data_IF_083311326314
#
_entry.id   IF_083311326314
#
_cell.length_a   1.000
_cell.length_b   1.000
_cell.length_c   1.000
_cell.angle_alpha   90.00
_cell.angle_beta   90.00
_cell.angle_gamma   90.00
#
_symmetry.space_group_name_H-M   'P 1'
#
loop_
_entity.id
_entity.type
_entity.pdbx_description
1 polymer ?
#
# COMPACT_ATOMS: atom_id res chain seq x y z
N UNK A 1 -34.81 74.30 -1.06
CA UNK A 1 -33.67 73.17 -1.10
C UNK A 1 -33.67 71.78 -0.94
N UNK A 2 -33.43 70.90 -1.89
CA UNK A 2 -33.65 69.70 -2.01
C UNK A 2 -32.41 68.83 -1.76
N UNK A 3 -32.76 68.34 -0.28
CA UNK A 3 -31.23 67.48 -0.22
C UNK A 3 -31.40 66.20 -1.15
N UNK A 4 -30.52 66.26 -2.08
CA UNK A 4 -29.98 65.09 -3.12
C UNK A 4 -29.21 64.31 -2.22
N UNK A 5 -30.19 62.94 -1.62
CA UNK A 5 -29.59 61.55 -0.76
C UNK A 5 -28.62 61.45 -1.86
N UNK A 6 -27.30 61.40 -1.62
CA UNK A 6 -26.94 60.73 -2.69
C UNK A 6 -26.94 59.21 -1.62
N UNK A 7 -27.30 58.22 -2.35
CA UNK A 7 -27.06 56.57 -2.31
C UNK A 7 -25.57 56.20 -2.84
N UNK A 8 -24.96 56.47 -1.41
CA UNK A 8 -23.63 55.60 -1.31
C UNK A 8 -23.63 54.20 -2.48
N UNK A 9 -23.17 53.70 -3.36
CA UNK A 9 -23.18 52.61 -3.79
C UNK A 9 -22.66 51.51 -3.50
N UNK A 10 -23.29 50.76 -2.63
CA UNK A 10 -23.40 49.50 -1.64
C UNK A 10 -21.70 48.82 -2.33
N UNK A 11 -21.04 49.09 -1.17
CA UNK A 11 -19.81 47.96 -2.13
C UNK A 11 -19.83 46.82 -1.54
N UNK A 12 -19.86 46.21 -3.24
CA UNK A 12 -20.63 44.90 -3.62
C UNK A 12 -18.91 44.33 -2.96
N UNK A 13 -19.14 43.97 -1.95
CA UNK A 13 -17.66 42.86 -1.13
C UNK A 13 -17.56 41.67 -2.26
N UNK A 14 -16.66 41.54 -3.09
CA UNK A 14 -16.38 40.63 -3.95
C UNK A 14 -16.48 39.30 -2.85
N UNK A 15 -16.93 38.27 -2.90
CA UNK A 15 -17.14 37.34 -1.85
C UNK A 15 -16.01 36.28 -2.75
N UNK A 16 -15.00 35.32 -2.31
CA UNK A 16 -14.20 34.84 -2.36
C UNK A 16 -14.86 33.57 -3.28
N UNK A 17 -14.41 33.45 -4.31
CA UNK A 17 -15.15 32.36 -5.18
C UNK A 17 -14.93 30.70 -4.34
N UNK A 18 -13.62 30.53 -3.51
CA UNK A 18 -13.48 29.23 -2.93
C UNK A 18 -13.73 29.77 -0.90
N UNK A 19 -14.46 28.80 -0.52
CA UNK A 19 -14.00 28.51 0.65
C UNK A 19 -13.55 27.63 1.40
N UNK A 20 -12.24 28.14 1.89
CA UNK A 20 -11.27 27.11 2.38
C UNK A 20 -11.58 25.92 3.78
N UNK A 21 -12.57 27.15 4.13
CA UNK A 21 -12.82 26.37 5.76
C UNK A 21 -13.77 25.16 5.47
N UNK A 22 -14.87 25.34 4.79
CA UNK A 22 -15.95 24.41 4.63
C UNK A 22 -15.22 23.34 3.72
N UNK A 23 -13.84 23.52 3.03
CA UNK A 23 -13.50 22.45 2.15
C UNK A 23 -12.48 21.41 3.44
N UNK A 24 -11.82 22.28 4.09
CA UNK A 24 -11.24 21.90 5.05
C UNK A 24 -12.46 20.72 6.05
N UNK A 25 -13.29 21.62 6.79
CA UNK A 25 -14.33 20.67 7.63
C UNK A 25 -14.60 19.73 6.75
N UNK A 26 -15.12 19.41 5.36
CA UNK A 26 -15.50 18.58 4.82
C UNK A 26 -14.57 17.24 4.88
N UNK A 27 -12.98 17.70 4.87
CA UNK A 27 -11.67 16.94 4.66
C UNK A 27 -11.84 16.01 6.00
N UNK A 28 -12.19 17.22 7.17
CA UNK A 28 -11.62 16.11 8.85
C UNK A 28 -12.60 15.16 8.59
N UNK A 29 -14.20 16.02 8.20
CA UNK A 29 -15.10 14.69 8.36
C UNK A 29 -15.20 13.27 7.48
N UNK A 30 -14.30 13.31 6.23
CA UNK A 30 -14.29 12.79 5.58
C UNK A 30 -12.97 11.46 6.02
N UNK A 31 -11.94 11.96 6.47
CA UNK A 31 -11.12 11.67 7.03
C UNK A 31 -11.88 10.74 8.81
N UNK A 32 -12.16 11.55 9.44
CA UNK A 32 -13.29 10.71 10.90
C UNK A 32 -13.71 9.51 10.04
N UNK A 33 -14.93 9.83 9.25
CA UNK A 33 -15.87 8.52 8.68
C UNK A 33 -14.64 7.49 8.14
N UNK A 34 -13.91 7.85 7.35
CA UNK A 34 -12.61 6.69 7.38
C UNK A 34 -12.33 5.71 8.21
N UNK A 35 -11.75 6.68 9.32
CA UNK A 35 -11.21 5.86 10.78
C UNK A 35 -12.50 5.26 11.03
N UNK A 36 -13.39 5.37 11.51
CA UNK A 36 -14.48 5.14 11.85
C UNK A 36 -14.95 3.76 11.38
N UNK A 37 -15.24 3.25 9.92
CA UNK A 37 -15.10 2.65 9.15
C UNK A 37 -14.17 1.44 8.96
N UNK A 38 -13.39 1.69 9.06
CA UNK A 38 -11.80 1.34 9.17
C UNK A 38 -11.55 0.37 9.92
N UNK A 39 -11.58 0.65 11.54
CA UNK A 39 -11.86 0.49 13.01
C UNK A 39 -13.03 -0.64 13.02
N UNK A 40 -14.25 -0.31 12.07
CA UNK A 40 -15.24 -1.24 11.94
C UNK A 40 -15.12 -2.34 11.00
N UNK A 41 -14.12 -2.33 9.98
CA UNK A 41 -13.54 -3.38 9.09
C UNK A 41 -13.23 -4.36 9.93
N UNK A 42 -12.11 -3.54 10.29
CA UNK A 42 -10.73 -4.29 11.43
C UNK A 42 -11.37 -5.32 12.37
N UNK A 43 -12.65 -4.64 13.38
CA UNK A 43 -13.27 -5.40 14.26
C UNK A 43 -14.31 -6.77 13.73
N UNK A 44 -14.42 -6.50 12.30
CA UNK A 44 -15.44 -7.62 11.77
C UNK A 44 -14.51 -8.86 11.37
N UNK A 45 -13.22 -7.99 10.62
CA UNK A 45 -12.17 -9.05 10.02
C UNK A 45 -11.33 -9.81 10.92
N UNK A 46 -10.80 -9.39 12.32
CA UNK A 46 -10.60 -10.14 13.72
C UNK A 46 -11.61 -11.08 13.97
N UNK A 47 -12.83 -10.98 13.67
CA UNK A 47 -14.03 -12.02 14.33
C UNK A 47 -13.85 -13.77 13.62
N UNK A 48 -13.48 -13.15 12.19
CA UNK A 48 -13.21 -14.20 10.94
C UNK A 48 -12.02 -14.94 11.39
N UNK A 49 -10.78 -14.62 11.84
CA UNK A 49 -9.47 -15.62 12.45
C UNK A 49 -9.74 -16.35 13.41
N UNK A 50 -9.29 -17.44 13.08
CA UNK A 50 -8.96 -18.39 13.87
C UNK A 50 -7.75 -18.81 14.23
N UNK A 51 -7.23 -19.02 15.98
CA UNK A 51 -5.98 -19.85 16.33
C UNK A 51 -5.60 -20.72 15.33
N UNK A 52 -6.55 -21.59 14.82
CA UNK A 52 -6.64 -22.87 14.23
C UNK A 52 -6.59 -22.58 12.65
N UNK A 53 -5.60 -22.76 11.91
CA UNK A 53 -5.07 -22.28 10.48
C UNK A 53 -6.23 -22.77 9.37
N UNK A 54 -6.28 -24.31 10.27
CA UNK A 54 -6.98 -25.47 9.41
C UNK A 54 -8.25 -25.37 8.60
N UNK A 55 -9.24 -23.58 9.49
CA UNK A 55 -10.49 -24.06 9.75
C UNK A 55 -10.91 -22.06 8.56
N UNK A 56 -9.38 -21.57 8.72
CA UNK A 56 -9.58 -20.13 8.36
C UNK A 56 -9.72 -19.95 6.61
N UNK A 57 -10.37 -19.07 6.02
CA UNK A 57 -10.67 -19.17 5.34
C UNK A 57 -9.40 -18.81 3.93
N UNK A 58 -9.67 -19.29 2.33
CA UNK A 58 -8.67 -18.75 2.08
C UNK A 58 -7.89 -17.66 2.08
N UNK A 59 -6.39 -17.09 2.29
CA UNK A 59 -5.69 -15.90 2.17
C UNK A 59 -6.25 -14.83 1.02
N UNK A 60 -6.85 -14.98 -0.35
CA UNK A 60 -7.30 -14.75 -1.44
C UNK A 60 -8.68 -14.04 -1.09
N UNK A 61 -9.24 -15.32 -0.50
CA UNK A 61 -10.56 -14.71 -0.25
C UNK A 61 -10.90 -13.59 1.00
N UNK A 62 -10.20 -13.66 1.87
CA UNK A 62 -9.87 -12.23 2.64
C UNK A 62 -9.39 -11.43 2.14
N UNK A 63 -8.46 -10.93 1.60
CA UNK A 63 -7.50 -10.30 0.80
C UNK A 63 -8.91 -9.24 -0.03
N UNK A 64 -9.71 -10.23 -0.97
CA UNK A 64 -10.61 -9.60 -1.88
C UNK A 64 -12.19 -9.49 -0.94
N UNK A 65 -12.27 -9.83 0.25
CA UNK A 65 -13.32 -9.00 1.34
C UNK A 65 -12.90 -7.94 1.79
N UNK A 66 -11.17 -7.79 2.03
CA UNK A 66 -10.86 -6.36 2.67
C UNK A 66 -10.44 -5.59 1.87
N UNK A 67 -10.61 -5.70 0.66
CA UNK A 67 -10.33 -4.63 -0.80
C UNK A 67 -11.78 -4.43 -0.83
N UNK A 68 -12.70 -4.71 -1.32
CA UNK A 68 -14.05 -4.60 -1.21
C UNK A 68 -14.60 -3.46 -0.14
N UNK A 69 -14.20 -4.07 1.31
CA UNK A 69 -15.03 -2.97 2.31
C UNK A 69 -14.43 -1.77 1.98
N UNK A 70 -12.82 -1.82 1.79
CA UNK A 70 -12.12 0.02 1.85
C UNK A 70 -12.57 0.61 0.56
N UNK A 71 -13.15 -0.09 -0.70
CA UNK A 71 -13.51 0.71 -1.55
C UNK A 71 -15.18 1.27 -1.32
N UNK A 72 -15.97 0.87 0.02
CA UNK A 72 -16.89 1.19 0.59
C UNK A 72 -16.53 2.08 1.40
N UNK A 73 -15.83 2.26 2.11
CA UNK A 73 -15.41 3.00 2.96
C UNK A 73 -15.06 4.30 2.22
N UNK A 74 -13.90 4.39 1.16
CA UNK A 74 -13.37 5.66 0.84
C UNK A 74 -14.85 5.40 0.02
N UNK A 75 -16.04 5.27 -0.50
CA UNK A 75 -16.93 5.88 -1.70
C UNK A 75 -18.01 6.85 -0.63
N UNK A 76 -17.76 6.27 0.69
CA UNK A 76 -18.90 6.52 1.93
C UNK A 76 -17.90 8.09 2.59
N UNK A 77 -16.63 7.58 2.81
CA UNK A 77 -16.21 8.97 2.89
C UNK A 77 -16.43 10.06 2.50
N UNK A 78 -16.10 9.82 1.06
CA UNK A 78 -16.21 10.95 0.06
C UNK A 78 -17.55 11.51 -0.21
N UNK A 79 -18.44 10.76 0.02
CA UNK A 79 -19.79 11.03 -0.11
C UNK A 79 -20.26 12.40 1.16
N UNK A 80 -19.43 12.00 2.40
CA UNK A 80 -19.88 12.88 3.65
C UNK A 80 -18.91 14.23 3.44
N UNK A 81 -17.59 13.69 3.35
CA UNK A 81 -16.70 14.69 2.85
C UNK A 81 -17.33 15.94 2.29
N UNK A 82 -17.45 15.79 0.91
CA UNK A 82 -18.44 16.14 0.09
C UNK A 82 -19.40 17.03 0.25
N UNK A 83 -20.51 16.47 0.69
CA UNK A 83 -21.66 16.99 1.06
C UNK A 83 -21.60 18.01 1.92
N UNK A 84 -20.54 17.68 3.29
CA UNK A 84 -20.20 19.27 3.95
C UNK A 84 -19.64 19.94 3.64
N UNK A 85 -18.81 20.13 2.91
CA UNK A 85 -17.88 20.57 1.79
C UNK A 85 -18.85 21.94 1.35
N UNK A 86 -19.81 20.88 0.09
CA UNK A 86 -20.85 21.56 -0.36
C UNK A 86 -21.92 22.57 0.68
N UNK A 87 -22.16 22.10 1.67
CA UNK A 87 -23.05 22.60 2.81
C UNK A 87 -23.08 23.84 3.23
N UNK A 88 -21.76 23.49 3.97
CA UNK A 88 -21.01 24.88 4.80
C UNK A 88 -20.52 26.03 4.38
N UNK A 89 -20.16 25.94 2.32
CA UNK A 89 -19.76 27.13 1.81
C UNK A 89 -20.81 28.25 1.79
N UNK A 90 -21.03 29.38 2.15
CA UNK A 90 -21.61 30.47 2.18
C UNK A 90 -22.79 30.51 0.80
N UNK A 91 -24.05 30.76 1.11
CA UNK A 91 -25.18 31.25 0.29
C UNK A 91 -24.74 32.12 -0.62
N UNK A 92 -24.75 32.00 -1.82
CA UNK A 92 -24.48 33.10 -3.05
C UNK A 92 -25.40 34.15 -3.21
N UNK A 93 -25.58 35.05 -2.78
CA UNK A 93 -26.74 35.99 -2.99
C UNK A 93 -26.80 35.98 -4.45
N UNK A 94 -28.32 36.73 -4.51
CA UNK A 94 -29.58 36.60 -5.95
C UNK A 94 -28.42 38.02 -6.92
N UNK A 95 -27.61 36.98 -7.86
CA UNK A 95 -26.92 37.37 -8.75
C UNK A 95 -26.19 36.84 -9.93
N UNK A 96 -25.98 35.21 -9.17
CA UNK A 96 -25.20 34.50 -10.14
C UNK A 96 -26.22 33.50 -10.83
N UNK A 97 -25.87 32.68 -12.00
CA UNK A 97 -26.23 31.89 -12.69
C UNK A 97 -26.41 30.62 -12.00
N UNK A 98 -27.17 29.90 -11.98
CA UNK A 98 -27.36 28.61 -11.39
C UNK A 98 -26.46 27.89 -11.51
N UNK A 99 -25.50 27.46 -12.57
CA UNK A 99 -24.75 26.74 -13.39
C UNK A 99 -23.65 26.97 -12.57
N UNK A 100 -23.43 28.66 -12.27
CA UNK A 100 -21.69 28.74 -11.82
C UNK A 100 -22.24 28.24 -10.05
N UNK A 101 -23.65 28.67 -9.56
CA UNK A 101 -23.24 27.85 -8.03
C UNK A 101 -23.17 26.25 -7.84
N UNK A 102 -24.05 25.74 -8.85
CA UNK A 102 -23.31 24.52 -9.25
C UNK A 102 -22.00 24.05 -9.12
N UNK A 103 -20.97 24.34 -10.06
CA UNK A 103 -20.06 24.06 -10.59
C UNK A 103 -18.98 24.62 -8.84
N UNK A 104 -19.82 25.42 -8.71
CA UNK A 104 -18.77 26.05 -7.42
C UNK A 104 -18.70 24.65 -5.85
N UNK A 105 -20.20 23.79 -5.78
CA UNK A 105 -20.37 23.58 -5.04
C UNK A 105 -20.09 21.95 -5.54
N UNK A 106 -20.14 21.34 -6.79
CA UNK A 106 -19.30 19.94 -6.88
C UNK A 106 -17.63 20.44 -7.03
N UNK A 107 -17.29 21.41 -7.24
CA UNK A 107 -15.58 21.78 -7.22
C UNK A 107 -15.05 21.85 -5.29
N UNK A 108 -15.84 21.96 -4.82
CA UNK A 108 -16.05 22.63 -2.95
C UNK A 108 -15.92 20.60 -2.69
N UNK A 109 -16.79 19.92 -3.22
CA UNK A 109 -16.47 18.69 -3.28
C UNK A 109 -15.60 17.87 -3.55
N UNK A 110 -14.88 17.88 -4.77
CA UNK A 110 -13.70 17.42 -5.29
C UNK A 110 -12.43 17.81 -4.90
N UNK A 111 -12.34 18.90 -3.94
CA UNK A 111 -11.44 19.94 -3.61
C UNK A 111 -11.60 19.01 -2.05
N UNK A 112 -12.31 19.09 -1.42
CA UNK A 112 -12.20 18.44 0.11
C UNK A 112 -12.27 16.95 -0.06
N UNK A 113 -11.97 15.88 -1.17
CA UNK A 113 -12.03 15.10 -1.57
C UNK A 113 -10.39 14.85 -1.72
N UNK A 114 -9.93 16.01 -2.28
CA UNK A 114 -8.06 15.78 -2.88
C UNK A 114 -7.57 16.79 -1.41
N UNK A 115 -8.07 16.71 -0.86
CA UNK A 115 -7.40 17.38 0.41
C UNK A 115 -7.44 16.30 1.39
N UNK A 116 -8.51 15.00 1.59
CA UNK A 116 -8.56 14.36 2.35
C UNK A 116 -7.57 13.38 1.69
N UNK A 117 -7.71 12.92 0.23
CA UNK A 117 -6.06 11.88 -0.24
C UNK A 117 -5.29 12.87 0.40
N UNK A 118 -4.92 13.53 0.39
CA UNK A 118 -3.79 14.03 0.37
C UNK A 118 -3.22 14.24 2.39
N UNK A 119 -4.43 14.30 3.16
CA UNK A 119 -4.16 14.25 4.49
C UNK A 119 -3.85 12.54 4.46
N UNK A 120 -4.85 11.81 4.07
CA UNK A 120 -4.39 10.22 4.38
C UNK A 120 -3.08 9.96 3.97
N UNK A 121 -2.69 9.97 2.76
CA UNK A 121 -1.01 10.14 2.53
C UNK A 121 -0.24 11.07 3.21
N UNK A 122 -0.31 11.98 3.71
CA UNK A 122 0.65 12.45 4.60
C UNK A 122 0.49 11.62 6.19
N UNK A 123 -0.53 11.17 6.53
CA UNK A 123 -0.78 10.29 8.00
C UNK A 123 0.20 8.81 7.86
N UNK A 124 -0.17 8.70 6.63
CA UNK A 124 0.80 7.27 6.09
C UNK A 124 2.16 7.36 5.70
N UNK A 125 2.80 8.73 5.19
CA UNK A 125 4.06 8.73 5.16
C UNK A 125 4.84 8.91 6.38
N UNK A 126 3.80 9.85 7.24
CA UNK A 126 4.57 10.63 8.54
C UNK A 126 5.26 9.31 9.49
N UNK A 127 5.09 7.98 9.36
CA UNK A 127 5.28 6.75 9.86
C UNK A 127 6.80 6.92 10.15
N UNK A 128 7.88 7.38 8.97
CA UNK A 128 9.08 7.25 8.57
C UNK A 128 9.47 8.51 7.90
N UNK A 129 9.49 9.78 8.62
CA UNK A 129 10.85 10.81 7.91
C UNK A 129 10.40 11.54 6.54
N UNK A 130 10.21 12.56 6.47
CA UNK A 130 10.23 13.66 5.27
C UNK A 130 9.00 13.56 3.83
N UNK A 131 8.35 14.51 4.21
CA UNK A 131 7.36 14.64 3.16
C UNK A 131 7.83 15.53 1.81
N UNK A 132 8.99 16.03 1.49
CA UNK A 132 9.37 16.68 -0.03
C UNK A 132 9.98 15.83 -1.09
N UNK A 133 9.72 14.76 -1.10
CA UNK A 133 10.42 14.75 -2.40
C UNK A 133 9.74 12.86 -3.14
N UNK A 134 8.57 12.53 -2.68
CA UNK A 134 8.01 11.33 -2.66
C UNK A 134 7.14 10.36 -2.61
N UNK A 135 6.42 10.98 -4.07
CA UNK A 135 5.00 10.68 -4.55
C UNK A 135 5.16 9.15 -4.69
N UNK A 136 6.09 8.85 -5.44
CA UNK A 136 6.30 7.41 -6.13
C UNK A 136 7.04 6.52 -4.64
N UNK A 137 7.52 7.19 -3.92
CA UNK A 137 7.67 6.01 -2.42
C UNK A 137 6.33 6.01 -1.80
N UNK A 138 5.42 6.89 -1.52
CA UNK A 138 4.48 6.97 -0.81
C UNK A 138 3.25 5.48 -1.39
N UNK A 139 3.46 5.72 -3.09
CA UNK A 139 2.74 5.04 -3.38
C UNK A 139 3.46 3.15 -3.43
N UNK A 140 4.26 3.19 -3.57
CA UNK A 140 5.31 1.82 -3.02
C UNK A 140 4.57 1.91 -1.88
N UNK A 141 4.93 1.86 -0.95
CA UNK A 141 4.87 2.25 0.82
C UNK A 141 3.00 1.19 0.89
N UNK A 142 2.25 1.66 0.02
CA UNK A 142 0.89 1.39 0.28
C UNK A 142 0.98 0.19 -0.05
N UNK A 143 0.91 -0.64 -1.40
CA UNK A 143 1.50 -1.93 -1.73
C UNK A 143 2.45 -2.86 -1.29
N UNK A 144 3.10 -2.19 -0.22
CA UNK A 144 4.48 -3.02 0.44
C UNK A 144 3.17 -3.27 1.79
N UNK A 145 2.75 -2.30 2.63
CA UNK A 145 1.74 -2.05 4.15
C UNK A 145 1.06 -3.37 3.74
N UNK A 146 -0.15 -3.70 2.31
CA UNK A 146 -0.95 -4.43 2.09
C UNK A 146 -0.39 -6.00 1.67
N UNK A 147 1.07 -6.05 0.95
CA UNK A 147 1.79 -7.24 1.00
C UNK A 147 2.62 -7.66 1.90
N UNK A 148 2.82 -7.20 3.37
CA UNK A 148 3.83 -7.24 4.21
C UNK A 148 2.83 -8.77 5.42
N UNK A 149 2.08 -8.74 4.90
CA UNK A 149 1.23 -10.04 5.79
C UNK A 149 2.00 -11.60 5.44
N UNK A 150 2.27 -11.41 4.22
CA UNK A 150 3.04 -13.23 3.99
C UNK A 150 4.14 -12.84 2.87
N UNK A 151 5.34 -11.99 3.46
CA UNK A 151 6.80 -12.25 2.84
C UNK A 151 7.44 -11.69 3.74
N UNK A 152 8.05 -13.11 4.40
CA UNK A 152 9.39 -13.42 4.71
C UNK A 152 10.21 -13.71 3.79
N UNK A 153 11.18 -12.39 3.94
CA UNK A 153 12.54 -12.52 2.29
C UNK A 153 12.97 -13.83 2.82
N UNK A 154 12.92 -14.69 1.56
CA UNK A 154 13.89 -15.94 1.36
C UNK A 154 15.01 -15.67 0.43
N UNK A 155 15.69 -14.65 0.29
CA UNK A 155 16.59 -14.16 -0.46
C UNK A 155 17.66 -14.35 -0.98
N UNK A 156 18.05 -14.79 0.30
CA UNK A 156 19.48 -14.87 1.02
C UNK A 156 19.71 -16.65 1.73
N UNK A 157 20.56 -17.27 1.18
CA UNK A 157 20.83 -18.60 1.08
C UNK A 157 20.61 -19.04 3.49
N UNK A 158 19.53 -19.51 3.54
CA UNK A 158 19.33 -19.66 4.59
C UNK A 158 20.76 -20.46 5.29
N UNK A 159 20.83 -19.23 6.54
CA UNK A 159 22.57 -19.86 7.83
C UNK A 159 21.77 -21.39 8.60
N UNK A 160 20.61 -22.28 8.19
CA UNK A 160 20.07 -23.46 8.07
C UNK A 160 20.52 -24.03 7.31
N UNK A 161 20.36 -23.42 5.99
CA UNK A 161 20.94 -24.31 5.13
C UNK A 161 22.54 -24.70 4.65
N UNK A 162 23.31 -23.85 5.19
CA UNK A 162 24.67 -23.82 5.07
C UNK A 162 25.17 -24.88 6.33
N UNK A 163 24.50 -24.38 7.41
CA UNK A 163 24.61 -25.46 8.66
C UNK A 163 24.48 -26.96 8.05
N UNK A 164 23.21 -27.39 7.08
CA UNK A 164 23.27 -28.83 6.89
C UNK A 164 24.24 -28.92 6.23
N UNK A 165 24.71 -28.37 5.29
CA UNK A 165 26.19 -28.64 4.10
C UNK A 165 27.19 -28.63 4.56
N UNK A 166 27.63 -28.14 5.75
CA UNK A 166 28.60 -28.18 6.61
C UNK A 166 28.83 -29.18 7.90
N UNK A 167 27.33 -30.07 7.71
CA UNK A 167 27.72 -30.49 9.38
C UNK A 167 28.08 -31.95 9.21
N UNK A 168 29.36 -31.84 10.21
CA UNK A 168 29.89 -32.57 10.33
C UNK A 168 29.38 -34.26 10.76
N UNK A 169 30.19 -35.33 9.28
CA UNK A 169 29.81 -36.39 9.76
C UNK A 169 30.21 -37.25 10.53
N UNK A 170 29.26 -38.02 11.63
CA UNK A 170 29.63 -38.99 13.32
C UNK A 170 31.21 -38.94 13.57
N UNK A 171 31.73 -39.08 12.61
CA UNK A 171 33.44 -39.66 12.71
C UNK A 171 34.08 -38.42 12.32
N UNK A 172 34.07 -37.27 12.02
CA UNK A 172 34.72 -36.07 11.74
C UNK A 172 35.15 -35.14 13.08
N UNK A 173 36.33 -35.09 13.46
CA UNK A 173 36.84 -34.10 14.72
C UNK A 173 37.06 -32.60 14.18
N UNK A 174 36.85 -32.32 12.91
CA UNK A 174 36.92 -31.11 12.34
C UNK A 174 35.84 -30.28 12.01
N UNK A 175 35.98 -29.04 13.03
CA UNK A 175 35.20 -28.15 13.03
C UNK A 175 35.32 -26.96 11.97
N UNK A 176 34.16 -26.93 11.15
CA UNK A 176 34.07 -26.48 9.92
C UNK A 176 34.18 -24.71 9.99
N UNK A 177 34.97 -24.55 9.58
CA UNK A 177 35.52 -23.41 9.53
C UNK A 177 34.29 -21.77 9.03
N UNK A 178 34.29 -20.73 9.79
CA UNK A 178 33.52 -19.86 9.80
C UNK A 178 33.59 -19.33 8.32
N UNK A 179 34.94 -19.01 7.68
CA UNK A 179 35.18 -18.31 6.82
C UNK A 179 34.88 -19.39 5.28
N UNK A 180 34.91 -20.70 5.48
CA UNK A 180 34.38 -21.39 4.45
C UNK A 180 33.08 -21.52 4.27
N UNK A 181 32.29 -21.00 5.52
CA UNK A 181 30.51 -21.21 5.30
C UNK A 181 30.35 -20.02 4.76
N UNK A 182 30.98 -18.80 5.06
CA UNK A 182 30.91 -17.39 4.35
C UNK A 182 31.08 -17.07 2.61
N UNK A 183 32.03 -18.22 2.47
CA UNK A 183 32.33 -18.42 0.91
C UNK A 183 31.45 -18.68 0.27
N UNK A 184 31.21 -20.57 0.88
CA UNK A 184 29.87 -21.09 0.37
C UNK A 184 28.61 -20.05 0.42
N UNK A 185 28.05 -19.49 1.14
CA UNK A 185 27.16 -18.55 1.24
C UNK A 185 27.27 -17.13 0.27
N UNK A 186 28.37 -17.27 -0.42
CA UNK A 186 28.59 -15.54 -1.45
C UNK A 186 28.61 -16.80 -3.05
N UNK A 187 29.06 -17.77 -3.45
CA UNK A 187 28.86 -18.20 -4.36
C UNK A 187 27.39 -18.54 -4.58
N UNK A 188 26.66 -19.46 -3.89
CA UNK A 188 25.62 -19.29 -3.80
C UNK A 188 24.26 -18.77 -3.45
N UNK A 189 24.88 -17.32 -2.65
CA UNK A 189 23.86 -16.29 -3.57
C UNK A 189 24.35 -15.81 -5.03
N UNK A 190 25.37 -16.19 -5.77
CA UNK A 190 25.51 -16.01 -7.02
C UNK A 190 24.10 -16.73 -7.80
N UNK A 191 23.33 -17.74 -7.52
CA UNK A 191 22.59 -18.36 -7.79
C UNK A 191 21.63 -18.08 -8.11
N UNK A 192 21.22 -16.72 -7.27
CA UNK A 192 20.34 -15.89 -7.77
C UNK A 192 20.34 -14.84 -9.06
N UNK A 193 21.55 -14.79 -9.53
CA UNK A 193 21.54 -14.12 -10.86
C UNK A 193 21.27 -14.90 -11.82
N UNK A 194 22.03 -16.04 -11.95
CA UNK A 194 22.30 -16.70 -13.07
C UNK A 194 22.44 -18.33 -12.18
N UNK A 195 22.54 -19.88 -13.38
CA UNK A 195 22.89 -20.84 -12.98
C UNK A 195 23.77 -20.73 -12.68
N UNK A 196 24.88 -21.73 -11.29
CA UNK A 196 26.24 -21.93 -11.23
C UNK A 196 26.99 -22.27 -12.20
N UNK A 197 27.64 -21.69 -12.14
CA UNK A 197 29.14 -22.20 -12.57
C UNK A 197 29.76 -23.44 -13.03
N UNK A 198 29.95 -24.32 -13.91
CA UNK A 198 30.54 -25.34 -13.39
C UNK A 198 31.52 -26.00 -12.79
N UNK A 199 32.80 -24.46 -12.68
CA UNK A 199 33.49 -24.11 -11.66
C UNK A 199 33.30 -24.04 -10.55
N UNK A 200 32.68 -23.40 -10.40
CA UNK A 200 32.01 -22.77 -8.63
C UNK A 200 31.37 -24.11 -7.99
N UNK A 201 30.50 -25.31 -9.30
CA UNK A 201 30.28 -26.19 -8.37
C UNK A 201 30.97 -27.56 -8.04
N UNK A 202 32.33 -27.37 -9.32
CA UNK A 202 33.48 -28.21 -8.99
C UNK A 202 34.19 -27.92 -7.41
N UNK A 203 34.27 -26.38 -7.62
CA UNK A 203 34.89 -25.84 -5.94
C UNK A 203 34.57 -26.28 -4.66
N UNK A 204 32.91 -25.82 -4.50
CA UNK A 204 31.84 -26.69 -3.48
C UNK A 204 32.01 -28.09 -3.62
N UNK A 205 32.06 -28.83 -4.30
CA UNK A 205 32.30 -30.35 -3.99
C UNK A 205 33.91 -30.21 -3.62
N UNK A 206 34.95 -30.16 -4.00
CA UNK A 206 36.09 -29.86 -2.77
C UNK A 206 36.48 -29.28 -1.90
N UNK A 207 35.49 -28.14 -1.24
CA UNK A 207 35.43 -27.41 -0.04
C UNK A 207 34.86 -28.45 0.85
N UNK A 208 33.85 -29.04 0.64
CA UNK A 208 33.04 -29.98 1.42
C UNK A 208 33.75 -31.51 1.49
N UNK A 209 34.29 -31.92 0.68
CA UNK A 209 35.32 -32.85 0.75
C UNK A 209 36.88 -32.42 1.69
N UNK A 210 37.09 -31.15 1.89
CA UNK A 210 38.19 -31.05 2.88
C UNK A 210 37.68 -31.07 3.87
N UNK A 211 36.42 -30.53 4.47
CA UNK A 211 35.66 -30.31 5.28
C UNK A 211 35.11 -30.96 6.21
N UNK A 212 34.24 -32.26 5.65
CA UNK A 212 33.34 -33.17 5.80
C UNK A 212 34.69 -34.82 6.00
N UNK A 213 35.54 -35.12 4.83
CA UNK A 213 36.01 -36.17 4.94
C UNK A 213 35.48 -37.40 4.23
N UNK A 214 34.19 -36.88 3.42
CA UNK A 214 33.24 -37.72 3.05
C UNK A 214 33.64 -38.25 1.50
N UNK A 215 33.88 -39.14 1.11
CA UNK A 215 33.72 -39.90 -0.24
C UNK A 215 33.59 -39.00 -1.80
N UNK A 216 34.38 -39.01 -3.02
CA UNK A 216 33.96 -38.06 -3.98
C UNK A 216 32.71 -38.11 -3.86
N UNK A 217 32.23 -39.24 -4.40
CA UNK A 217 30.67 -39.67 -4.72
C UNK A 217 29.47 -38.78 -3.80
N UNK A 218 29.75 -39.00 -2.54
CA UNK A 218 28.92 -38.85 -1.33
C UNK A 218 28.82 -37.23 -1.33
N UNK A 219 29.57 -36.30 -1.63
CA UNK A 219 30.25 -34.94 -1.64
C UNK A 219 29.47 -34.04 -3.05
N UNK A 220 29.82 -35.11 -4.10
CA UNK A 220 28.94 -34.56 -5.56
C UNK A 220 27.37 -34.60 -5.57
N UNK A 221 26.67 -35.90 -4.71
CA UNK A 221 25.39 -35.66 -4.41
C UNK A 221 25.09 -34.76 -3.35
N UNK A 222 25.53 -34.57 -2.28
CA UNK A 222 25.09 -33.52 -1.35
C UNK A 222 25.25 -31.80 -2.08
N UNK A 223 26.14 -31.85 -2.61
CA UNK A 223 26.07 -30.38 -3.33
C UNK A 223 24.90 -30.53 -4.49
N UNK A 224 24.95 -31.52 -5.12
CA UNK A 224 23.82 -31.29 -5.86
C UNK A 224 22.21 -31.10 -4.83
N UNK A 225 22.51 -31.70 -4.25
CA UNK A 225 20.69 -31.65 -3.22
C UNK A 225 20.63 -29.87 -3.05
N UNK A 226 22.09 -29.23 -2.34
CA UNK A 226 22.00 -28.42 -1.91
C UNK A 226 21.48 -27.32 -3.16
N UNK A 227 21.96 -27.29 -4.18
CA UNK A 227 21.78 -26.77 -5.43
C UNK A 227 20.39 -26.77 -6.03
N UNK A 228 20.06 -28.05 -5.53
CA UNK A 228 18.68 -28.48 -6.03
C UNK A 228 17.48 -27.91 -5.22
N UNK A 229 17.73 -28.03 -3.98
CA UNK A 229 16.73 -27.32 -2.77
C UNK A 229 17.32 -26.13 -3.41
N UNK A 230 18.17 -25.10 -3.39
CA UNK A 230 18.34 -23.75 -4.06
C UNK A 230 17.47 -23.28 -4.82
N UNK A 231 17.54 -24.06 -5.78
CA UNK A 231 17.22 -23.47 -7.48
C UNK A 231 15.21 -23.44 -7.31
N UNK A 232 14.88 -24.83 -6.66
CA UNK A 232 13.23 -24.87 -5.86
C UNK A 232 13.10 -23.66 -4.82
N UNK A 233 13.76 -23.10 -4.56
CA UNK A 233 13.36 -21.46 -3.47
C UNK A 233 14.03 -20.51 -4.30
N UNK A 234 14.42 -20.21 -4.76
CA UNK A 234 14.95 -19.21 -6.39
C UNK A 234 13.24 -19.22 -7.03
N UNK A 235 12.85 -20.47 -7.09
CA UNK A 235 11.90 -20.55 -8.43
C UNK A 235 10.16 -20.41 -7.54
N UNK A 236 10.21 -21.01 -6.12
CA UNK A 236 8.99 -20.36 -5.78
C UNK A 236 9.45 -18.47 -5.13
N UNK A 237 10.68 -18.38 -4.94
CA UNK A 237 10.93 -17.04 -4.79
C UNK A 237 10.17 -16.01 -5.85
N UNK A 238 10.85 -16.28 -7.28
CA UNK A 238 10.75 -15.78 -8.84
C UNK A 238 9.05 -15.97 -9.01
N UNK A 239 8.26 -16.51 -8.57
CA UNK A 239 7.11 -16.84 -8.59
C UNK A 239 6.16 -16.46 -7.39
N UNK A 240 6.17 -15.80 -6.33
CA UNK A 240 5.47 -15.19 -5.44
C UNK A 240 5.81 -13.69 -5.70
N UNK A 241 7.42 -13.37 -6.28
CA UNK A 241 7.71 -12.36 -6.64
C UNK A 241 6.37 -12.19 -8.07
N UNK A 242 6.55 -12.85 -9.15
CA UNK A 242 5.35 -12.74 -10.45
C UNK A 242 4.00 -12.53 -9.29
N UNK A 243 3.73 -13.26 -8.80
CA UNK A 243 1.85 -13.30 -8.44
C UNK A 243 2.06 -11.59 -7.46
N UNK A 244 2.69 -11.41 -7.02
CA UNK A 244 2.91 -9.86 -5.95
C UNK A 244 2.58 -8.70 -7.54
N UNK A 245 3.90 -8.89 -8.23
CA UNK A 245 3.45 -7.85 -9.44
C UNK A 245 2.52 -7.80 -9.91
N UNK A 246 1.61 -9.02 -10.66
CA UNK A 246 0.31 -9.10 -10.88
C UNK A 246 -0.71 -8.53 -10.10
N UNK A 247 -0.47 -8.74 -9.00
CA UNK A 247 -1.55 -8.18 -8.05
C UNK A 247 -1.10 -6.94 -7.73
N UNK A 248 0.05 -6.46 -7.50
CA UNK A 248 0.08 -5.14 -7.46
C UNK A 248 -0.39 -3.80 -8.49
N UNK A 249 -0.34 -4.51 -9.73
CA UNK A 249 -0.44 -4.45 -11.17
C UNK A 249 -2.11 -3.69 -11.45
N UNK A 250 -2.93 -4.76 -10.78
CA UNK A 250 -4.29 -5.27 -10.65
C UNK A 250 -4.96 -4.08 -9.49
N UNK A 251 -4.07 -4.19 -8.36
CA UNK A 251 -4.35 -3.24 -7.28
C UNK A 251 -4.30 -1.90 -7.60
N UNK A 252 -3.20 -1.39 -8.54
CA UNK A 252 -3.34 0.00 -8.81
C UNK A 252 -4.51 0.17 -9.93
N UNK A 253 -4.73 -0.15 -10.86
CA UNK A 253 -5.27 -0.49 -11.59
C UNK A 253 -7.11 -0.09 -10.72
N UNK A 254 -7.24 -1.14 -10.04
CA UNK A 254 -8.44 -0.78 -9.37
C UNK A 254 -8.80 0.17 -8.15
N UNK A 255 -7.06 0.67 -7.84
CA UNK A 255 -7.77 2.09 -6.92
C UNK A 255 -7.18 2.63 -7.58
N UNK A 256 -6.91 3.35 -9.19
CA UNK A 256 -7.16 4.43 -9.80
C UNK A 256 -8.91 4.46 -10.07
N UNK A 257 -9.38 3.44 -10.43
CA UNK A 257 -10.66 3.53 -10.77
C UNK A 257 -11.78 3.78 -9.75
N UNK A 258 -11.53 3.01 -8.46
CA UNK A 258 -11.78 3.44 -7.17
C UNK A 258 -12.13 4.70 -6.34
N UNK A 259 -10.63 5.33 -7.14
CA UNK A 259 -10.38 6.68 -6.88
C UNK A 259 -11.61 7.84 -8.00
N UNK A 260 -11.71 7.60 -8.57
CA UNK A 260 -12.01 8.44 -9.49
C UNK A 260 -13.32 8.10 -9.10
N UNK A 261 -14.04 7.34 -8.64
CA UNK A 261 -15.73 6.82 -9.02
C UNK A 261 -15.67 7.65 -7.30
N UNK A 262 -15.28 7.76 -6.16
CA UNK A 262 -14.83 8.34 -4.59
C UNK A 262 -14.82 10.21 -5.25
N UNK A 263 -14.02 10.33 -6.26
CA UNK A 263 -13.86 11.67 -6.53
C UNK A 263 -15.38 12.18 -7.16
N UNK A 264 -15.83 11.47 -8.17
CA UNK A 264 -17.30 11.66 -8.39
C UNK A 264 -18.17 11.57 -7.19
N UNK A 265 -18.10 10.76 -6.31
CA UNK A 265 -19.34 10.79 -5.82
C UNK A 265 -19.23 11.95 -4.79
N UNK A 266 -18.08 12.50 -4.49
CA UNK A 266 -17.79 13.61 -3.70
C UNK A 266 -17.83 14.60 -4.44
N UNK A 267 -18.02 15.12 -5.64
CA UNK A 267 -18.77 16.15 -6.47
C UNK A 267 -20.23 16.05 -6.36
N UNK A 268 -20.82 14.50 -6.48
CA UNK A 268 -22.25 14.71 -6.39
C UNK A 268 -22.87 15.38 -5.17
N UNK A 269 -22.32 14.67 -4.11
CA UNK A 269 -22.51 15.47 -2.76
C UNK A 269 -22.22 16.78 -2.35
N UNK A 270 -21.68 17.28 -3.20
CA UNK A 270 -21.31 18.46 -2.82
C UNK A 270 -22.25 19.75 -3.79
N UNK A 271 -22.68 19.38 -4.80
CA UNK A 271 -23.87 19.66 -5.13
C UNK A 271 -25.18 19.66 -4.29
N UNK A 272 -24.97 18.44 -3.97
CA UNK A 272 -26.26 17.91 -2.97
C UNK A 272 -26.35 18.90 -1.67
N UNK A 273 -25.25 19.10 -0.91
CA UNK A 273 -25.07 20.01 -0.39
C UNK A 273 -24.90 21.48 0.04
N UNK A 274 -24.49 21.81 -1.04
CA UNK A 274 -24.94 23.35 -1.81
C UNK A 274 -26.78 23.35 -1.94
N UNK A 275 -27.21 22.53 -2.94
CA UNK A 275 -28.69 22.60 -2.92
C UNK A 275 -29.81 23.11 -1.92
N UNK A 276 -29.23 22.00 -0.93
CA UNK A 276 -29.56 22.10 0.61
C UNK A 276 -29.65 23.70 0.89
N UNK A 277 -28.47 24.09 1.64
CA UNK A 277 -27.94 25.03 1.78
C UNK A 277 -28.79 26.43 1.44
N UNK A 278 -28.80 26.38 -0.11
CA UNK A 278 -29.55 27.30 -0.70
C UNK A 278 -31.10 27.40 -0.90
N UNK A 279 -32.12 26.30 -0.21
CA UNK A 279 -33.29 25.71 0.09
C UNK A 279 -33.55 26.35 1.37
N UNK A 280 -32.78 26.21 2.17
CA UNK A 280 -33.03 26.26 4.20
C UNK A 280 -32.10 27.46 4.19
#
# INVERSE_FOLDING_TARGET
MAIIGETVPGVVTARPGVTWAAIFAGAVVATAVTVMLTALGSGIGFAWVSPNTATNPSPIAFTVTAAIWLIIVQWVASFFGGYLAGRLRPATGQGLHHDEVMFRDTAAGFVAWAVTALLVLALLTTGLGSVLGSVGKAASALVESSATSSASSPMAPSSYMLDKMFRPSRNSAQTSSPAAKAEAGRILATEVVGPLDPQDHDYLVQLVEAQTGLAPADATGRVDQAVADENQMIAKAKQAANVARKAAAYFALYTFFSMLVGAFIACVAGAIGGRQRDTY
#
